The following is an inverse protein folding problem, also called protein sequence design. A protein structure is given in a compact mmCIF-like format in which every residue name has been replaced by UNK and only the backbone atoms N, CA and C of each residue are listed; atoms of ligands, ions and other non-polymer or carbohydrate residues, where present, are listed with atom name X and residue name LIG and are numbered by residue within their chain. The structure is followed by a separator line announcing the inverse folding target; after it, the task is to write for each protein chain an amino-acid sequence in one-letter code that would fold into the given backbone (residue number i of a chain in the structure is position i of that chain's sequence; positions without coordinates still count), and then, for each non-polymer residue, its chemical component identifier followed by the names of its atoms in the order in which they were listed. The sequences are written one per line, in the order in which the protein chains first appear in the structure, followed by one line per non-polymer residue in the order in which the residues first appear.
data_IF_567396287727
#
_entry.id   IF_567396287727
#
_cell.length_a   1.000
_cell.length_b   1.000
_cell.length_c   1.000
_cell.angle_alpha   90.00
_cell.angle_beta   90.00
_cell.angle_gamma   90.00
#
_symmetry.space_group_name_H-M   'P 1'
#
loop_
_entity.id
_entity.type
_entity.pdbx_description
1 polymer ?
#
# COMPACT_ATOMS: atom_id res chain seq x y z
N UNK A 1 -24.65 -21.42 -8.65
CA UNK A 1 -23.59 -22.23 -8.34
C UNK A 1 -22.75 -22.13 -7.31
N UNK A 2 -22.55 -21.27 -6.44
CA UNK A 2 -21.98 -21.62 -4.97
C UNK A 2 -22.79 -22.21 -3.81
N UNK A 3 -23.94 -21.91 -3.70
CA UNK A 3 -25.12 -22.12 -3.26
C UNK A 3 -25.19 -23.66 -3.91
N UNK A 4 -25.31 -24.09 -4.92
CA UNK A 4 -25.37 -25.59 -5.39
C UNK A 4 -24.32 -26.51 -4.96
N UNK A 5 -23.07 -26.05 -5.09
CA UNK A 5 -22.16 -26.62 -4.31
C UNK A 5 -21.91 -27.21 -2.58
N UNK A 6 -22.47 -25.81 -2.29
CA UNK A 6 -22.48 -26.00 -0.48
C UNK A 6 -23.67 -27.14 -0.26
N UNK A 7 -24.63 -26.96 -1.05
CA UNK A 7 -25.47 -27.78 -0.80
C UNK A 7 -25.78 -29.02 -0.63
N UNK A 8 -24.66 -29.06 -1.91
CA UNK A 8 -24.60 -31.04 -2.54
C UNK A 8 -23.39 -31.31 -1.42
N UNK A 9 -22.26 -30.40 -0.59
CA UNK A 9 -21.30 -30.61 -0.15
C UNK A 9 -22.09 -31.19 1.56
N UNK A 10 -23.00 -30.34 2.05
CA UNK A 10 -23.61 -30.53 2.97
C UNK A 10 -24.85 -31.85 2.79
N UNK A 11 -25.26 -32.23 2.01
CA UNK A 11 -25.72 -33.23 1.60
C UNK A 11 -25.24 -34.86 1.22
N UNK A 12 -24.22 -34.60 1.04
CA UNK A 12 -22.87 -35.78 0.76
C UNK A 12 -22.29 -35.91 1.85
N UNK A 13 -22.42 -34.86 3.06
CA UNK A 13 -21.11 -35.00 4.64
C UNK A 13 -22.58 -35.46 5.27
N UNK A 14 -23.94 -35.42 4.61
CA UNK A 14 -24.86 -35.97 5.92
C UNK A 14 -24.94 -37.08 5.55
N UNK A 15 -25.00 -38.09 4.33
CA UNK A 15 -25.31 -38.87 4.14
C UNK A 15 -23.75 -40.07 4.75
N UNK A 16 -22.73 -39.35 4.70
CA UNK A 16 -21.34 -40.07 5.02
C UNK A 16 -21.46 -40.38 6.47
N UNK A 17 -22.10 -39.27 7.17
CA UNK A 17 -22.28 -39.41 8.66
C UNK A 17 -23.57 -39.98 9.41
N UNK A 18 -24.50 -40.58 8.55
CA UNK A 18 -25.23 -41.13 8.87
C UNK A 18 -24.92 -43.09 8.39
N UNK A 19 -24.00 -43.51 7.91
CA UNK A 19 -23.43 -44.14 7.24
C UNK A 19 -24.49 -44.21 6.11
N UNK A 20 -24.83 -43.97 5.11
CA UNK A 20 -25.39 -43.91 3.69
C UNK A 20 -24.30 -43.88 2.75
N UNK A 21 -24.75 -44.91 1.69
CA UNK A 21 -23.48 -45.06 0.43
C UNK A 21 -24.53 -43.85 -0.70
N UNK A 22 -23.13 -43.17 -1.20
CA UNK A 22 -22.94 -42.03 -2.04
C UNK A 22 -23.20 -42.88 -3.47
N UNK A 23 -24.39 -42.57 -3.99
CA UNK A 23 -24.54 -43.62 -5.24
C UNK A 23 -23.76 -42.36 -6.52
N UNK A 24 -23.65 -43.01 -7.22
CA UNK A 24 -23.20 -42.32 -8.60
C UNK A 24 -24.50 -41.79 -9.47
N UNK A 25 -25.05 -40.54 -9.48
CA UNK A 25 -25.73 -39.74 -9.88
C UNK A 25 -25.47 -38.61 -10.79
N UNK A 26 -26.16 -38.04 -12.15
CA UNK A 26 -26.08 -36.40 -12.24
C UNK A 26 -27.84 -36.16 -11.77
N UNK A 27 -27.14 -34.99 -10.78
CA UNK A 27 -28.11 -33.91 -10.34
C UNK A 27 -28.39 -32.77 -10.80
N UNK A 28 -29.69 -32.44 -10.61
CA UNK A 28 -29.77 -30.73 -11.37
C UNK A 28 -30.26 -30.14 -10.14
N UNK A 29 -29.66 -28.70 -10.32
CA UNK A 29 -29.82 -27.62 -9.19
C UNK A 29 -31.31 -26.40 -9.87
N UNK A 30 -31.77 -26.30 -8.27
CA UNK A 30 -32.97 -25.49 -8.68
C UNK A 30 -32.71 -23.38 -8.61
N UNK A 31 -33.59 -23.02 -8.57
CA UNK A 31 -33.29 -21.79 -8.63
C UNK A 31 -32.58 -21.10 -7.53
N UNK A 32 -32.94 -22.08 -6.23
CA UNK A 32 -32.88 -21.56 -5.03
C UNK A 32 -31.39 -22.78 -4.23
N UNK A 33 -30.92 -23.00 -5.39
CA UNK A 33 -29.73 -24.24 -5.31
C UNK A 33 -29.65 -25.61 -4.31
N UNK A 34 -30.80 -25.58 -4.50
CA UNK A 34 -31.23 -27.55 -3.86
C UNK A 34 -31.01 -28.20 -5.20
N UNK A 35 -30.38 -29.24 -4.62
CA UNK A 35 -30.02 -30.30 -5.97
C UNK A 35 -31.17 -31.43 -5.75
N UNK A 36 -31.00 -31.76 -6.97
CA UNK A 36 -32.18 -33.12 -7.04
C UNK A 36 -31.78 -34.35 -7.88
N UNK A 37 -32.16 -35.28 -7.88
CA UNK A 37 -31.59 -36.31 -8.46
C UNK A 37 -32.50 -36.59 -9.98
N UNK A 38 -31.53 -35.83 -10.61
CA UNK A 38 -31.80 -36.55 -12.20
C UNK A 38 -32.27 -37.18 -13.04
N UNK A 39 -31.08 -38.43 -12.89
CA UNK A 39 -30.87 -39.49 -13.66
C UNK A 39 -29.42 -40.17 -12.63
N UNK A 40 -29.81 -41.25 -12.44
CA UNK A 40 -28.97 -42.30 -11.35
C UNK A 40 -28.14 -42.42 -13.10
N UNK A 41 -26.20 -42.83 -12.80
CA UNK A 41 -25.63 -43.38 -13.82
C UNK A 41 -26.26 -44.63 -13.44
N UNK A 42 -26.98 -45.03 -14.94
CA UNK A 42 -26.52 -46.36 -14.90
C UNK A 42 -25.38 -46.64 -15.57
N UNK A 43 -24.91 -48.25 -15.40
CA UNK A 43 -23.43 -48.91 -16.13
C UNK A 43 -22.93 -47.67 -17.33
N UNK A 44 -21.54 -47.57 -16.80
CA UNK A 44 -21.06 -46.84 -18.23
C UNK A 44 -21.39 -46.38 -19.39
N UNK A 45 -22.37 -45.46 -20.01
CA UNK A 45 -23.11 -45.84 -21.11
C UNK A 45 -21.65 -46.01 -22.23
N UNK A 46 -22.03 -47.13 -23.00
CA UNK A 46 -20.71 -47.32 -24.31
C UNK A 46 -20.53 -46.36 -25.26
N UNK A 47 -20.46 -45.60 -25.26
CA UNK A 47 -20.49 -44.34 -26.51
C UNK A 47 -19.65 -44.69 -27.74
N UNK A 48 -19.19 -45.90 -27.86
CA UNK A 48 -18.39 -46.47 -29.29
C UNK A 48 -17.34 -45.91 -29.48
N UNK A 49 -16.74 -45.02 -28.97
CA UNK A 49 -16.00 -44.41 -30.05
C UNK A 49 -15.33 -44.80 -30.52
N UNK A 50 -15.39 -44.26 -32.23
CA UNK A 50 -14.97 -44.34 -33.39
C UNK A 50 -13.96 -43.52 -33.67
N UNK A 51 -13.03 -43.75 -34.75
CA UNK A 51 -12.08 -42.32 -35.29
C UNK A 51 -13.55 -41.72 -36.55
N UNK A 52 -13.71 -40.54 -36.58
CA UNK A 52 -15.05 -40.26 -37.50
C UNK A 52 -13.80 -40.60 -38.89
N UNK A 53 -14.41 -41.04 -39.56
CA UNK A 53 -13.86 -41.19 -41.03
C UNK A 53 -13.88 -40.77 -42.27
N UNK A 54 -14.76 -39.98 -42.02
CA UNK A 54 -15.08 -38.13 -42.39
C UNK A 54 -14.14 -37.38 -42.71
N UNK A 55 -13.24 -37.33 -41.27
CA UNK A 55 -12.60 -35.86 -40.97
C UNK A 55 -11.36 -36.84 -41.28
N UNK A 56 -10.25 -36.03 -42.08
CA UNK A 56 -8.89 -36.63 -42.03
C UNK A 56 -8.15 -36.13 -40.92
N UNK A 57 -7.23 -36.83 -40.33
CA UNK A 57 -6.53 -36.52 -39.04
C UNK A 57 -5.54 -34.96 -39.01
N UNK A 58 -5.91 -33.91 -38.29
CA UNK A 58 -5.34 -33.20 -38.48
C UNK A 58 -3.94 -33.08 -37.93
N UNK A 59 -2.75 -32.81 -38.58
CA UNK A 59 -1.38 -32.86 -38.60
C UNK A 59 -1.38 -31.09 -38.28
N UNK A 60 -1.07 -30.68 -36.73
CA UNK A 60 -0.48 -29.43 -36.12
C UNK A 60 1.19 -29.43 -36.63
N UNK A 61 1.09 -28.54 -37.70
CA UNK A 61 2.30 -28.25 -38.39
C UNK A 61 3.48 -27.35 -37.36
N UNK A 62 4.78 -27.01 -37.00
CA UNK A 62 5.36 -26.26 -36.37
C UNK A 62 4.65 -24.82 -36.42
N UNK A 63 4.62 -25.01 -38.03
CA UNK A 63 4.67 -23.45 -38.25
C UNK A 63 3.15 -22.87 -37.89
N UNK A 64 2.09 -23.40 -38.04
CA UNK A 64 1.03 -23.03 -37.48
C UNK A 64 0.54 -23.30 -35.49
N UNK A 65 1.85 -23.77 -35.02
CA UNK A 65 1.57 -23.11 -33.28
C UNK A 65 2.18 -22.35 -33.44
N UNK A 66 3.39 -21.88 -33.95
CA UNK A 66 4.02 -21.11 -34.07
C UNK A 66 3.43 -19.41 -34.54
N UNK A 67 2.43 -19.46 -35.39
CA UNK A 67 1.55 -18.58 -35.95
C UNK A 67 0.37 -18.60 -34.68
N UNK A 68 -0.31 -19.64 -34.25
CA UNK A 68 -0.78 -19.39 -33.32
C UNK A 68 -0.71 -18.34 -31.84
N UNK A 69 1.13 -18.92 -31.23
CA UNK A 69 1.40 -18.38 -30.35
C UNK A 69 1.73 -16.65 -30.85
N UNK A 70 1.94 -16.49 -31.59
CA UNK A 70 1.93 -15.36 -31.95
C UNK A 70 1.06 -14.45 -32.51
N UNK A 71 -0.22 -14.63 -33.11
CA UNK A 71 -1.54 -14.15 -33.14
C UNK A 71 -1.86 -14.12 -31.56
N UNK A 72 -1.69 -15.12 -30.19
CA UNK A 72 -2.29 -14.77 -29.01
C UNK A 72 -1.00 -13.64 -28.79
N UNK A 73 -2.08 -12.10 -28.79
CA UNK A 73 -1.51 -11.01 -28.33
C UNK A 73 -2.39 -11.11 -26.68
N UNK A 74 -1.82 -12.28 -25.85
CA UNK A 74 -2.07 -12.01 -24.29
C UNK A 74 -0.95 -11.46 -24.00
N UNK A 75 -1.21 -9.66 -24.18
CA UNK A 75 -1.10 -8.65 -23.33
C UNK A 75 -2.11 -8.47 -22.22
N UNK A 76 -1.66 -9.69 -21.36
CA UNK A 76 -1.95 -9.57 -19.42
C UNK A 76 -1.27 -8.41 -19.03
N UNK A 77 -1.83 -6.97 -19.05
CA UNK A 77 -0.89 -6.17 -18.65
C UNK A 77 -0.77 -6.53 -17.03
N UNK A 78 -1.84 -6.48 -16.09
CA UNK A 78 -1.91 -8.23 -15.67
C UNK A 78 -0.89 -8.59 -15.02
N UNK A 79 -0.60 -9.77 -15.51
CA UNK A 79 0.36 -10.77 -15.12
C UNK A 79 1.95 -9.76 -15.27
N UNK A 80 2.31 -9.01 -16.17
CA UNK A 80 3.25 -7.89 -15.66
C UNK A 80 3.68 -7.53 -14.55
N UNK A 81 2.44 -7.15 -13.65
CA UNK A 81 2.30 -6.52 -12.42
C UNK A 81 2.91 -7.57 -11.79
N UNK A 82 2.52 -8.87 -11.71
CA UNK A 82 2.46 -9.57 -10.98
C UNK A 82 3.49 -9.90 -10.82
N UNK A 83 4.11 -10.57 -11.86
CA UNK A 83 5.13 -11.44 -12.33
C UNK A 83 6.59 -10.68 -11.58
N UNK A 84 6.71 -9.26 -12.92
CA UNK A 84 7.71 -8.46 -12.72
C UNK A 84 7.78 -7.69 -11.42
N UNK A 85 6.24 -6.92 -11.51
CA UNK A 85 6.47 -5.96 -10.28
C UNK A 85 6.11 -6.80 -8.26
N UNK A 86 5.70 -7.39 -8.86
CA UNK A 86 5.31 -8.50 -6.84
C UNK A 86 4.26 -8.12 -6.33
N UNK A 87 3.35 -7.55 -7.31
CA UNK A 87 1.91 -6.61 -6.71
C UNK A 87 0.79 -8.06 -6.56
N UNK A 88 0.25 -7.99 -5.74
CA UNK A 88 -0.52 -9.48 -4.85
C UNK A 88 -1.95 -9.46 -6.20
N UNK A 89 -2.13 -10.75 -6.94
CA UNK A 89 -3.16 -11.25 -7.22
C UNK A 89 -4.50 -10.08 -7.50
N UNK A 90 -4.74 -10.28 -6.10
CA UNK A 90 -6.27 -9.80 -5.94
C UNK A 90 -6.10 -7.90 -6.20
N UNK A 91 -5.06 -7.49 -5.34
CA UNK A 91 -4.65 -5.89 -6.10
C UNK A 91 -4.76 -5.67 -7.29
N UNK A 92 -4.07 -6.42 -8.18
CA UNK A 92 -3.58 -6.20 -9.81
C UNK A 92 -5.29 -6.84 -10.38
N UNK A 93 -6.43 -7.58 -9.85
CA UNK A 93 -7.41 -7.37 -10.64
C UNK A 93 -8.55 -6.38 -9.73
N UNK A 94 -8.28 -5.42 -9.13
CA UNK A 94 -8.82 -4.56 -8.76
C UNK A 94 -8.08 -2.98 -9.76
N UNK A 95 -6.73 -3.34 -10.36
CA UNK A 95 -6.17 -1.89 -11.40
C UNK A 95 -7.39 -2.19 -12.06
N UNK A 96 -7.18 -3.60 -12.85
CA UNK A 96 -7.73 -4.26 -14.13
C UNK A 96 -9.26 -3.76 -14.33
N UNK A 97 -9.76 -3.57 -13.09
CA UNK A 97 -11.39 -3.34 -12.91
C UNK A 97 -11.27 -1.64 -12.58
N UNK A 98 -10.65 -0.95 -12.38
CA UNK A 98 -10.49 0.26 -12.54
C UNK A 98 -9.36 1.19 -12.99
N UNK A 99 -10.18 2.04 -14.59
CA UNK A 99 -9.17 3.27 -15.16
C UNK A 99 -8.56 3.88 -14.36
N UNK A 100 -9.26 4.55 -13.36
CA UNK A 100 -7.97 5.60 -12.43
C UNK A 100 -7.25 4.85 -12.13
N UNK A 101 -7.26 3.33 -11.13
CA UNK A 101 -5.93 3.17 -10.77
C UNK A 101 -5.05 2.50 -11.59
N UNK A 102 -5.55 1.92 -12.70
CA UNK A 102 -4.56 1.81 -14.22
C UNK A 102 -4.04 2.98 -13.88
N UNK A 103 -4.30 4.36 -14.53
CA UNK A 103 -3.53 5.07 -14.51
C UNK A 103 -2.57 5.34 -13.85
N UNK A 104 -2.84 5.24 -12.04
CA UNK A 104 -2.04 5.97 -10.89
C UNK A 104 -0.86 4.58 -10.73
N UNK A 105 -0.90 3.50 -11.33
CA UNK A 105 -0.11 2.97 -10.85
C UNK A 105 0.80 3.12 -12.09
N UNK A 106 0.41 3.37 -13.77
CA UNK A 106 1.20 3.79 -14.33
C UNK A 106 2.43 4.89 -14.33
N UNK A 107 1.62 6.15 -13.64
CA UNK A 107 2.04 7.20 -13.49
C UNK A 107 3.16 6.56 -12.37
N UNK A 108 2.79 5.34 -11.38
CA UNK A 108 4.24 4.88 -10.40
C UNK A 108 4.92 4.37 -10.81
N UNK A 109 4.84 3.37 -11.87
CA UNK A 109 5.88 2.30 -12.91
C UNK A 109 6.61 3.59 -13.40
N UNK A 110 5.96 4.51 -13.52
CA UNK A 110 6.98 5.54 -14.85
C UNK A 110 7.71 6.35 -13.94
N UNK A 111 7.30 6.41 -12.16
CA UNK A 111 8.63 7.27 -12.04
C UNK A 111 9.84 6.49 -11.36
N UNK A 112 10.03 5.04 -11.34
CA UNK A 112 10.52 4.29 -11.06
C UNK A 112 10.39 2.91 -10.46
N UNK A 113 11.22 2.19 -9.98
CA UNK A 113 11.29 0.57 -9.86
C UNK A 113 10.02 0.64 -8.37
N UNK A 114 9.02 -0.32 -8.33
CA UNK A 114 7.99 -0.46 -7.22
C UNK A 114 8.75 -0.57 -5.71
N UNK A 115 8.61 0.17 -4.86
CA UNK A 115 8.63 -0.38 -3.42
C UNK A 115 7.83 -1.44 -2.73
N UNK A 116 8.51 -2.00 -1.60
CA UNK A 116 7.83 -3.17 -1.56
C UNK A 116 6.22 -3.31 -1.39
N UNK A 117 5.32 -4.03 -1.41
CA UNK A 117 4.15 -3.51 -1.67
C UNK A 117 2.98 -3.31 -0.52
N UNK A 118 4.45 -3.75 0.76
CA UNK A 118 3.39 -3.29 1.77
C UNK A 118 3.58 -1.60 2.35
N UNK A 119 4.47 -1.35 2.02
CA UNK A 119 4.69 0.21 2.05
C UNK A 119 4.08 0.94 1.40
N UNK A 120 4.20 0.30 -0.13
CA UNK A 120 3.13 1.35 -1.24
C UNK A 120 2.07 1.30 -0.89
N UNK A 121 1.04 0.26 -0.20
CA UNK A 121 -0.33 -0.07 0.48
C UNK A 121 -0.61 0.74 1.45
N UNK A 122 0.47 0.84 2.59
CA UNK A 122 0.42 1.68 3.87
C UNK A 122 -0.35 3.46 2.76
N UNK A 123 0.99 3.94 1.90
CA UNK A 123 0.87 5.47 1.18
C UNK A 123 -0.64 5.65 0.23
N UNK A 124 -1.26 4.03 -0.23
CA UNK A 124 -2.09 4.52 -1.00
C UNK A 124 -3.61 4.19 0.13
N UNK A 125 -3.78 3.58 1.05
CA UNK A 125 -4.40 3.73 2.38
C UNK A 125 -4.70 5.06 2.93
N UNK A 126 -3.20 5.70 2.71
CA UNK A 126 -3.31 7.39 3.39
C UNK A 126 -3.86 7.90 2.51
N UNK A 127 -3.93 8.50 1.30
CA UNK A 127 -4.47 8.70 -0.30
C UNK A 127 -5.95 8.26 -0.31
N UNK A 128 -6.21 7.15 0.40
CA UNK A 128 -7.38 6.89 -0.20
C UNK A 128 -8.30 7.73 1.24
N UNK A 129 -7.77 7.77 2.29
CA UNK A 129 -8.02 8.34 3.45
C UNK A 129 -8.17 9.81 3.49
N UNK A 130 -7.51 10.31 2.50
CA UNK A 130 -7.05 12.01 2.26
C UNK A 130 -7.96 12.37 1.00
N UNK A 131 -8.22 11.74 0.28
CA UNK A 131 -9.13 11.76 -0.59
C UNK A 131 -11.13 11.76 -0.21
N UNK A 132 -11.17 10.78 1.04
CA UNK A 132 -12.62 10.43 1.34
C UNK A 132 -12.59 11.84 2.51
N UNK A 133 -11.26 12.22 2.63
CA UNK A 133 -11.73 13.92 3.49
C UNK A 133 -12.32 15.00 2.24
N UNK A 134 -11.67 15.17 1.28
CA UNK A 134 -11.58 15.90 0.77
C UNK A 134 -12.80 16.15 0.40
N UNK A 135 -13.63 15.06 -0.75
CA UNK A 135 -14.23 14.79 -1.54
C UNK A 135 -15.44 14.32 -0.82
N UNK A 136 -15.94 15.25 0.17
CA UNK A 136 -16.77 13.66 0.88
C UNK A 136 -18.16 13.60 0.52
N UNK A 137 -18.43 14.29 -0.81
CA UNK A 137 -19.89 14.30 -1.21
C UNK A 137 -19.92 13.81 -2.37
N UNK A 138 -18.64 12.88 -3.23
CA UNK A 138 -18.35 12.22 -4.00
C UNK A 138 -18.29 11.20 -4.01
N UNK A 139 -19.30 10.07 -4.57
CA UNK A 139 -19.19 8.74 -4.41
C UNK A 139 -18.17 8.10 -5.63
N UNK A 140 -17.62 9.00 -6.41
CA UNK A 140 -16.29 8.36 -7.25
C UNK A 140 -15.12 9.36 -6.65
N UNK A 141 -14.51 9.59 -5.18
CA UNK A 141 -13.67 10.12 -4.72
C UNK A 141 -11.98 9.68 -5.02
N UNK A 142 -12.15 8.03 -5.18
CA UNK A 142 -10.41 7.55 -5.42
C UNK A 142 -10.93 6.42 -6.83
N UNK A 143 -9.71 6.16 -7.07
CA UNK A 143 -8.45 7.33 -7.44
C UNK A 143 -8.50 8.33 -7.71
N UNK A 144 -8.18 9.63 -7.23
CA UNK A 144 -8.26 10.83 -7.46
C UNK A 144 -7.67 11.12 -8.86
N UNK A 145 -8.53 11.97 -9.32
CA UNK A 145 -8.12 12.03 -10.93
C UNK A 145 -6.98 13.37 -11.52
N UNK A 146 -6.86 14.29 -10.06
CA UNK A 146 -5.69 15.34 -10.26
C UNK A 146 -4.35 14.97 -9.98
N UNK A 147 -3.55 15.13 -11.47
CA UNK A 147 -2.82 14.74 -11.90
C UNK A 147 -1.70 14.97 -11.21
N UNK A 148 -1.43 16.48 -10.51
CA UNK A 148 -0.17 16.87 -9.71
C UNK A 148 -0.55 15.93 -8.63
N UNK A 149 -1.62 15.57 -7.80
CA UNK A 149 -1.84 14.86 -7.01
C UNK A 149 -1.35 13.55 -7.23
N UNK A 150 -1.51 12.76 -8.36
CA UNK A 150 -0.72 11.84 -8.57
C UNK A 150 0.85 11.29 -8.48
N UNK A 151 1.02 12.48 -9.25
CA UNK A 151 2.85 12.52 -9.47
C UNK A 151 3.11 12.77 -8.14
N UNK A 152 2.38 13.93 -7.23
CA UNK A 152 2.72 13.62 -6.04
C UNK A 152 3.22 12.27 -5.10
N UNK A 153 1.91 11.94 -4.94
CA UNK A 153 1.78 10.27 -4.46
C UNK A 153 3.20 9.77 -4.87
N UNK A 154 3.09 9.43 -6.65
CA UNK A 154 4.44 8.23 -6.65
C UNK A 154 6.00 8.55 -5.87
N UNK A 155 5.79 9.75 -6.52
CA UNK A 155 7.30 10.66 -5.44
C UNK A 155 7.79 10.07 -4.17
N UNK A 156 6.51 10.41 -3.23
CA UNK A 156 6.24 10.74 -1.95
C UNK A 156 6.74 8.98 -1.27
N UNK A 157 6.07 8.10 -2.12
CA UNK A 157 6.08 6.80 -1.78
C UNK A 157 7.60 6.22 -1.81
N UNK A 158 8.46 6.39 -3.03
CA UNK A 158 9.90 6.37 -3.30
C UNK A 158 10.16 7.21 -2.10
N UNK A 159 10.30 8.56 -1.38
CA UNK A 159 11.29 9.54 -0.85
C UNK A 159 10.78 8.99 0.22
N UNK A 160 9.92 8.56 0.75
CA UNK A 160 9.32 7.72 2.48
C UNK A 160 10.24 6.56 1.73
N UNK A 161 10.15 5.71 1.48
CA UNK A 161 10.56 4.34 1.23
C UNK A 161 12.45 4.45 1.75
N UNK A 162 12.98 5.42 0.85
CA UNK A 162 14.39 6.00 0.58
C UNK A 162 14.33 6.43 2.13
N UNK A 163 14.19 7.16 2.67
CA UNK A 163 14.00 7.74 4.11
C UNK A 163 14.43 8.78 3.86
N UNK A 164 14.40 9.70 2.59
CA UNK A 164 15.12 11.50 2.83
C UNK A 164 13.55 12.24 2.72
N UNK A 165 12.67 12.20 2.76
CA UNK A 165 11.57 12.29 3.37
C UNK A 165 10.64 11.93 4.69
N UNK A 166 10.38 12.81 5.73
CA UNK A 166 9.68 12.23 6.51
C UNK A 166 8.02 11.77 6.17
N UNK A 167 7.31 11.00 6.94
CA UNK A 167 6.13 10.96 7.11
C UNK A 167 5.14 11.94 6.54
N UNK A 168 5.30 12.75 7.98
CA UNK A 168 4.78 14.64 8.01
C UNK A 168 5.13 15.31 7.13
N UNK A 169 5.92 15.58 6.46
CA UNK A 169 6.28 16.35 5.26
C UNK A 169 5.23 15.86 4.06
N UNK A 170 5.61 14.38 3.55
CA UNK A 170 4.63 13.74 2.81
C UNK A 170 2.98 13.84 2.74
N UNK A 171 2.37 13.71 4.10
CA UNK A 171 1.18 13.88 4.11
C UNK A 171 0.64 15.46 3.48
N UNK A 172 1.17 16.63 4.26
CA UNK A 172 1.49 17.84 4.29
C UNK A 172 1.30 17.89 2.77
N UNK A 173 2.78 17.52 1.77
CA UNK A 173 2.29 17.62 0.80
C UNK A 173 1.38 17.15 -0.50
N UNK A 174 0.79 15.56 0.12
CA UNK A 174 -0.52 15.21 -0.79
C UNK A 174 -1.66 15.93 -0.22
N UNK A 175 -1.45 16.79 0.65
CA UNK A 175 -2.86 17.75 1.28
C UNK A 175 -2.74 18.43 0.32
N UNK A 176 -1.52 19.55 0.43
CA UNK A 176 -2.05 20.84 -0.31
C UNK A 176 -1.78 20.52 -2.09
N UNK A 177 -1.58 19.47 -2.75
CA UNK A 177 -1.66 19.09 -4.06
C UNK A 177 -3.41 18.60 -4.40
N UNK A 178 -3.80 17.73 -3.30
CA UNK A 178 -5.06 17.84 -3.20
C UNK A 178 -6.31 18.69 -3.35
N UNK A 179 -5.84 20.12 -2.40
CA UNK A 179 -6.66 20.87 -1.97
C UNK A 179 -6.26 21.92 -3.45
N UNK A 180 -5.18 22.24 -3.96
CA UNK A 180 -4.78 22.71 -4.99
C UNK A 180 -5.59 23.29 -5.96
N UNK A 181 -6.46 21.36 -6.12
CA UNK A 181 -6.98 21.47 -7.56
C UNK A 181 -6.24 20.50 -8.83
N UNK A 182 -7.01 20.40 -9.98
CA UNK A 182 -5.96 20.67 -11.28
C UNK A 182 -5.98 21.61 -11.93
N UNK A 183 -5.18 22.23 -12.26
CA UNK A 183 -4.25 23.38 -12.88
C UNK A 183 -3.98 22.77 -13.81
N UNK A 184 -4.24 23.39 -15.31
CA UNK A 184 -3.47 22.75 -16.63
C UNK A 184 -1.98 22.88 -16.62
N UNK A 185 -1.63 21.67 -16.62
CA UNK A 185 0.27 21.64 -16.38
C UNK A 185 0.91 20.36 -17.06
N UNK A 186 1.74 21.05 -17.78
CA UNK A 186 2.52 19.78 -18.73
C UNK A 186 3.20 18.53 -18.10
N UNK A 187 2.56 17.39 -18.68
CA UNK A 187 2.93 16.35 -18.10
C UNK A 187 4.51 15.64 -17.85
N UNK A 188 5.28 16.54 -18.53
CA UNK A 188 6.37 15.80 -18.72
C UNK A 188 7.28 16.79 -18.02
N UNK A 189 6.99 17.65 -17.25
CA UNK A 189 8.11 19.07 -16.42
C UNK A 189 7.17 19.01 -15.05
N UNK A 190 6.03 17.92 -14.46
CA UNK A 190 5.92 18.01 -13.17
C UNK A 190 6.87 16.90 -11.95
N UNK A 191 6.89 15.88 -13.09
CA UNK A 191 8.07 15.11 -12.01
C UNK A 191 9.59 15.86 -11.20
N UNK A 192 10.17 16.73 -12.21
CA UNK A 192 11.00 17.95 -11.80
C UNK A 192 10.48 18.68 -10.79
N UNK A 193 9.52 19.15 -10.84
CA UNK A 193 8.53 20.31 -10.20
C UNK A 193 8.79 20.01 -8.77
N UNK A 194 7.92 19.10 -8.34
CA UNK A 194 7.94 18.43 -7.32
C UNK A 194 9.30 18.60 -6.35
N UNK A 195 10.41 18.03 -7.09
CA UNK A 195 11.99 17.60 -6.47
C UNK A 195 12.15 18.94 -5.78
N UNK A 196 12.07 20.21 -7.03
CA UNK A 196 12.48 21.23 -6.77
C UNK A 196 11.63 22.10 -6.04
N UNK A 197 10.55 21.74 -6.13
CA UNK A 197 9.89 22.49 -4.32
C UNK A 197 10.37 21.93 -2.66
N UNK A 198 10.55 20.70 -3.35
CA UNK A 198 10.92 20.36 -1.87
C UNK A 198 12.39 20.64 -1.36
N UNK A 199 12.84 21.09 -2.39
CA UNK A 199 14.64 21.46 -2.21
C UNK A 199 14.11 23.35 -2.29
N UNK A 200 13.36 23.59 -2.90
CA UNK A 200 13.12 25.15 -2.87
C UNK A 200 12.81 25.56 -1.38
N UNK A 201 11.82 24.63 -0.52
CA UNK A 201 11.26 24.59 0.47
C UNK A 201 12.23 24.26 1.78
N UNK A 202 13.48 23.62 1.13
CA UNK A 202 13.99 22.62 2.17
C UNK A 202 13.79 22.12 2.93
N UNK A 203 12.90 21.11 2.48
CA UNK A 203 11.70 20.28 2.92
C UNK A 203 12.18 18.39 3.79
N UNK A 204 13.60 18.45 2.80
CA UNK A 204 14.29 17.45 2.89
C UNK A 204 14.51 17.24 4.65
N UNK A 205 14.70 15.21 4.90
CA UNK A 205 14.51 14.82 6.09
C UNK A 205 16.02 15.23 6.46
N UNK A 206 16.08 15.18 8.42
CA UNK A 206 17.80 16.00 8.74
C UNK A 206 17.50 14.87 9.59
N UNK A 207 18.95 14.08 8.99
CA UNK A 207 19.19 12.69 9.86
C UNK A 207 20.85 12.69 10.92
N UNK A 208 21.27 14.16 10.28
CA UNK A 208 22.23 14.20 11.10
C UNK A 208 22.30 14.36 12.52
N UNK A 209 22.95 13.60 13.55
CA UNK A 209 22.52 13.03 14.73
C UNK A 209 22.58 14.40 15.65
N UNK A 210 23.89 15.38 15.49
CA UNK A 210 24.36 16.34 16.15
C UNK A 210 23.57 17.56 16.12
N UNK A 211 22.73 17.67 14.87
CA UNK A 211 21.88 18.83 14.28
C UNK A 211 20.67 18.47 15.21
N UNK A 212 20.02 17.30 15.34
CA UNK A 212 18.86 17.04 15.95
C UNK A 212 19.24 17.44 17.66
N UNK A 213 20.14 16.49 18.36
CA UNK A 213 20.02 16.68 19.45
C UNK A 213 20.76 18.19 19.84
N UNK A 214 21.20 19.07 18.87
CA UNK A 214 21.32 20.46 18.80
C UNK A 214 19.82 21.24 18.91
N UNK A 215 18.67 21.30 18.42
CA UNK A 215 17.55 21.15 17.97
C UNK A 215 16.72 21.00 19.65
N UNK A 216 17.21 19.34 19.83
CA UNK A 216 16.65 19.02 21.10
C UNK A 216 17.20 19.95 22.28
N UNK A 217 18.15 20.16 22.20
CA UNK A 217 18.70 21.46 23.53
C UNK A 217 18.59 22.33 23.78
N UNK A 218 17.95 22.88 22.38
CA UNK A 218 17.58 24.35 22.07
C UNK A 218 16.32 24.01 23.12
N UNK A 219 15.27 23.24 22.52
CA UNK A 219 14.09 23.02 22.52
C UNK A 219 13.82 22.58 24.44
N UNK A 220 15.32 22.15 25.10
CA UNK A 220 14.67 21.81 26.49
C UNK A 220 15.24 22.46 26.96
N UNK A 221 15.80 23.70 27.29
CA UNK A 221 16.99 24.91 27.64
C UNK A 221 15.25 25.95 27.39
N UNK A 222 14.31 26.00 27.09
CA UNK A 222 13.21 27.12 27.15
C UNK A 222 12.01 26.22 27.78
N UNK A 223 12.76 25.48 28.98
CA UNK A 223 11.85 24.84 29.44
C UNK A 223 12.05 24.89 31.39
N UNK A 224 11.80 24.86 32.28
CA UNK A 224 11.70 25.13 33.73
C UNK A 224 12.73 23.46 33.88
N UNK A 225 13.67 23.87 34.52
CA UNK A 225 14.34 22.38 35.62
C UNK A 225 12.78 21.60 36.17
N UNK A 226 12.26 21.87 36.70
CA UNK A 226 10.76 21.17 37.17
C UNK A 226 9.78 20.35 36.02
N UNK A 227 10.24 20.81 34.73
CA UNK A 227 9.36 20.67 34.03
C UNK A 227 10.37 19.30 33.03
N UNK A 228 11.92 19.44 32.81
CA UNK A 228 12.44 18.46 32.62
C UNK A 228 12.67 17.13 34.15
N UNK A 229 12.59 17.63 35.15
CA UNK A 229 12.78 16.32 36.35
C UNK A 229 11.28 15.73 36.27
N UNK A 230 9.91 16.48 35.89
CA UNK A 230 8.97 15.66 36.29
C UNK A 230 8.99 14.35 34.36
N UNK A 231 9.25 15.24 33.78
CA UNK A 231 10.08 14.13 32.61
C UNK A 231 10.46 12.62 32.81
N UNK A 232 11.78 13.40 33.82
CA UNK A 232 12.45 12.41 34.21
C UNK A 232 12.17 11.17 35.13
N UNK A 233 11.18 11.46 36.07
CA UNK A 233 10.88 11.03 36.97
C UNK A 233 9.34 9.88 36.81
N UNK A 234 8.38 10.46 35.30
CA UNK A 234 7.72 9.19 34.56
C UNK A 234 8.60 8.40 33.70
N UNK A 235 9.72 8.28 33.17
CA UNK A 235 10.48 7.59 32.39
C UNK A 235 10.00 6.00 32.15
N UNK A 236 9.34 5.24 33.50
CA UNK A 236 8.63 4.46 33.37
C UNK A 236 8.03 4.18 32.82
N UNK A 237 6.76 5.45 32.37
CA UNK A 237 5.45 5.12 31.81
C UNK A 237 6.39 5.65 30.28
N UNK A 238 6.05 4.90 28.98
CA UNK A 238 6.80 4.83 27.70
C UNK A 238 6.72 6.08 27.29
N UNK A 239 5.44 6.90 27.26
CA UNK A 239 5.25 8.39 26.82
C UNK A 239 4.47 9.14 28.17
N UNK A 240 4.94 10.05 28.81
CA UNK A 240 4.25 11.37 29.49
C UNK A 240 4.02 11.99 28.79
N UNK A 241 3.02 12.95 29.45
CA UNK A 241 2.43 14.12 28.44
C UNK A 241 3.77 15.10 28.46
N UNK A 242 4.39 15.31 29.31
CA UNK A 242 5.46 16.25 29.08
C UNK A 242 6.08 15.91 27.45
N UNK A 243 6.61 14.41 27.90
CA UNK A 243 7.26 13.93 26.66
C UNK A 243 6.81 14.20 25.16
N UNK A 244 5.74 14.35 25.55
CA UNK A 244 4.89 14.42 24.14
C UNK A 244 4.61 15.60 23.66
N UNK A 245 4.77 16.70 24.97
CA UNK A 245 4.65 17.82 24.14
C UNK A 245 5.90 18.31 24.18
N UNK A 246 7.25 17.84 24.45
CA UNK A 246 8.34 18.33 24.25
C UNK A 246 8.63 18.17 22.67
N UNK A 247 8.24 16.76 22.26
CA UNK A 247 8.34 15.79 21.03
C UNK A 247 7.17 16.72 20.05
N UNK A 248 6.53 17.06 20.26
CA UNK A 248 5.47 17.98 19.41
C UNK A 248 6.66 19.09 18.84
N UNK A 249 6.79 19.71 20.16
CA UNK A 249 7.58 21.38 19.82
C UNK A 249 8.69 20.65 19.35
N UNK A 250 9.44 20.23 19.40
CA UNK A 250 10.61 19.95 18.51
C UNK A 250 10.33 19.86 17.24
N UNK A 251 8.95 19.03 16.49
CA UNK A 251 8.51 18.12 15.25
C UNK A 251 8.13 19.60 14.90
N UNK A 252 7.97 20.92 15.41
CA UNK A 252 7.27 21.44 14.73
C UNK A 252 8.49 23.07 14.69
N UNK A 253 9.00 22.88 15.52
CA UNK A 253 10.60 23.89 15.54
C UNK A 253 11.43 23.04 13.99
N UNK A 254 11.41 21.96 13.56
CA UNK A 254 12.06 21.41 12.68
C UNK A 254 11.10 21.50 11.23
N UNK A 255 9.90 21.96 11.01
CA UNK A 255 9.02 22.07 10.00
C UNK A 255 8.50 20.48 9.72
N UNK A 256 8.38 19.59 10.83
CA UNK A 256 8.07 18.30 10.66
C UNK A 256 9.84 17.94 9.91
N UNK A 257 10.59 17.97 9.83
CA UNK A 257 11.72 17.35 9.21
C UNK A 257 12.66 16.35 9.75
N UNK A 258 12.21 16.06 11.14
CA UNK A 258 13.04 15.51 12.10
C UNK A 258 11.68 13.97 11.63
N UNK A 259 12.02 12.87 11.80
CA UNK A 259 11.20 11.84 11.77
C UNK A 259 11.25 11.73 13.35
N UNK A 260 9.84 11.41 13.86
CA UNK A 260 9.53 10.83 15.58
C UNK A 260 10.10 9.76 16.23
N UNK A 261 10.76 8.94 15.82
CA UNK A 261 11.78 8.02 15.57
C UNK A 261 13.07 8.75 16.40
N UNK A 262 13.30 9.62 15.49
CA UNK A 262 14.54 10.46 15.70
C UNK A 262 14.77 11.77 16.88
N UNK A 263 13.56 12.27 16.91
CA UNK A 263 13.54 12.81 17.95
C UNK A 263 13.38 12.03 19.28
N UNK A 264 12.31 10.97 19.06
CA UNK A 264 12.60 10.16 20.81
C UNK A 264 13.90 9.50 21.06
N UNK A 265 14.63 8.94 20.05
CA UNK A 265 15.62 8.81 20.30
C UNK A 265 16.81 9.88 20.81
N UNK A 266 16.78 10.98 20.21
CA UNK A 266 18.07 12.35 20.01
C UNK A 266 17.46 13.02 21.96
N UNK A 267 15.86 12.97 22.02
CA UNK A 267 15.66 13.43 23.86
C UNK A 267 16.27 12.57 24.71
N UNK A 268 15.96 10.71 24.54
CA UNK A 268 17.18 10.69 25.60
C UNK A 268 18.40 10.57 25.82
N UNK A 269 19.08 10.25 24.64
CA UNK A 269 20.37 10.88 24.33
C UNK A 269 20.81 12.10 25.21
N UNK A 270 20.31 13.16 24.76
CA UNK A 270 19.96 14.54 25.45
C UNK A 270 20.15 14.34 26.85
N UNK A 271 18.97 14.16 27.57
CA UNK A 271 18.67 13.79 28.95
C UNK A 271 19.13 13.09 29.65
N UNK A 272 19.52 12.20 29.01
CA UNK A 272 20.51 10.63 29.99
C UNK A 272 22.26 11.52 30.21
N UNK A 273 22.56 12.33 28.66
CA UNK A 273 23.87 13.16 29.12
C UNK A 273 23.87 14.28 30.02
N UNK A 274 22.23 14.81 30.22
CA UNK A 274 22.28 16.21 31.47
C UNK A 274 22.13 14.76 32.74
N UNK A 275 21.63 14.06 32.91
CA UNK A 275 22.12 13.19 34.19
C UNK A 275 23.56 12.93 34.74
N UNK A 276 24.62 13.18 33.66
CA UNK A 276 26.21 13.17 34.13
C UNK A 276 26.33 14.38 34.34
N UNK A 277 25.42 15.63 34.46
CA UNK A 277 26.34 16.70 34.68
C UNK A 277 25.86 17.57 35.56
N UNK A 278 26.22 16.74 36.98
CA UNK A 278 25.97 17.65 38.55
C UNK A 278 27.27 18.62 38.46
N UNK A 279 28.38 18.54 36.88
CA UNK A 279 28.88 19.50 37.17
C UNK A 279 28.86 20.37 36.05
N UNK A 280 28.05 20.75 35.08
CA UNK A 280 27.86 21.60 33.93
C UNK A 280 29.03 23.14 34.48
N UNK A 281 30.06 23.05 34.69
CA UNK A 281 30.70 24.28 33.62
C UNK A 281 31.93 24.12 32.93
N UNK A 282 31.72 24.92 31.44
CA UNK A 282 32.95 24.95 30.64
C UNK A 282 33.03 24.02 29.56
N UNK A 283 32.06 23.58 28.84
CA UNK A 283 32.35 23.10 27.33
C UNK A 283 31.57 23.52 25.61
N UNK A 284 31.29 24.73 26.42
CA UNK A 284 30.79 25.50 24.95
C UNK A 284 31.06 26.91 25.20
N UNK A 285 32.60 27.46 25.30
CA UNK A 285 33.55 28.02 25.15
C UNK A 285 34.46 28.23 24.19
N UNK A 286 34.16 27.88 22.97
CA UNK A 286 35.10 28.72 21.90
C UNK A 286 34.33 28.53 20.21
#
# INVERSE_FOLDING_TARGET
MYSALNNEIKRQLGMVKNGELIEEETRAVDEQGKTFSARSKGSELDYRFIPESNIPPLKIEPKMLKEAKDSILLDFPYLALIEKYKFPPNFTMEILNCKKLEKLIQIYLDIGPPVPFKHFKKWLDELRYLCEKIYINETNYFPPTNIKLLYCFAQIVHLTYTGKLTNLIAIDLMREFAEAGDEDSDYNQLGEEIKELIQNRNLWRITNSQQIDKLVLDAVLDHTPDFIDNMIAQKSKQRSKPFAKLKREIIDRSNKRIAPEDVDNSIWRVVDLSGIEKDFPSLFKD
#
